data_IF_954224429313
#
_entry.id   IF_954224429313
#
_cell.length_a   1.000
_cell.length_b   1.000
_cell.length_c   1.000
_cell.angle_alpha   90.00
_cell.angle_beta   90.00
_cell.angle_gamma   90.00
#
_symmetry.space_group_name_H-M   'P 1'
#
loop_
_entity.id
_entity.type
_entity.pdbx_description
1 polymer ?
#
# COMPACT_ATOMS: atom_id res chain seq x y z
N UNK A 1 14.92 45.48 -22.32
CA UNK A 1 13.32 45.06 -21.80
C UNK A 1 12.97 43.27 -23.06
N UNK A 2 13.59 43.69 -24.26
CA UNK A 2 13.08 42.53 -24.74
C UNK A 2 13.74 40.89 -24.92
N UNK A 3 14.64 41.18 -23.39
CA UNK A 3 15.88 40.05 -23.08
C UNK A 3 15.00 39.15 -22.03
N UNK A 4 14.51 39.67 -21.60
CA UNK A 4 13.65 39.37 -20.09
C UNK A 4 12.46 38.12 -20.37
N UNK A 5 11.75 38.85 -21.64
CA UNK A 5 10.48 38.05 -22.12
C UNK A 5 10.87 36.47 -22.48
N UNK A 6 11.99 36.21 -23.29
CA UNK A 6 13.03 35.14 -24.06
C UNK A 6 13.23 33.88 -22.71
N UNK A 7 13.51 34.60 -21.27
CA UNK A 7 13.67 33.82 -20.29
C UNK A 7 12.50 33.56 -19.13
N UNK A 8 11.46 33.85 -19.71
CA UNK A 8 10.14 33.01 -19.04
C UNK A 8 9.60 31.72 -20.09
N UNK A 9 10.28 32.20 -21.34
CA UNK A 9 9.47 31.06 -22.16
C UNK A 9 10.43 29.80 -22.57
N UNK A 10 11.46 29.87 -22.02
CA UNK A 10 12.29 28.36 -21.92
C UNK A 10 12.28 27.40 -20.46
N UNK A 11 11.32 28.09 -19.87
CA UNK A 11 10.75 27.33 -18.69
C UNK A 11 9.41 26.58 -19.28
N UNK A 12 9.28 26.01 -20.12
CA UNK A 12 8.66 24.97 -20.51
C UNK A 12 9.51 23.78 -20.58
N UNK A 13 10.26 23.43 -19.17
CA UNK A 13 10.71 22.58 -18.98
C UNK A 13 9.33 21.33 -18.51
N UNK A 14 9.18 20.41 -19.13
CA UNK A 14 8.29 19.29 -18.22
C UNK A 14 8.18 19.37 -17.34
N UNK A 15 6.81 19.37 -16.25
CA UNK A 15 6.94 19.25 -14.62
C UNK A 15 7.88 17.90 -14.20
N UNK A 16 8.94 17.89 -14.23
CA UNK A 16 9.79 17.17 -14.02
C UNK A 16 9.99 17.39 -12.03
N UNK A 17 8.64 16.33 -11.59
CA UNK A 17 8.16 15.92 -10.63
C UNK A 17 9.33 15.56 -10.12
N UNK A 18 10.43 16.18 -8.72
CA UNK A 18 11.64 15.14 -8.30
C UNK A 18 10.95 13.96 -7.60
N UNK A 19 11.99 12.93 -7.27
CA UNK A 19 11.90 12.10 -6.43
C UNK A 19 12.04 12.40 -4.85
N UNK A 20 12.19 13.67 -4.27
CA UNK A 20 11.87 14.02 -3.63
C UNK A 20 10.28 15.28 -2.96
N UNK A 21 10.00 15.60 -3.95
CA UNK A 21 8.62 16.09 -4.07
C UNK A 21 7.42 14.71 -4.07
N UNK A 22 7.98 13.60 -4.72
CA UNK A 22 7.58 12.50 -4.56
C UNK A 22 7.46 11.69 -3.07
N UNK A 23 8.17 11.76 -2.86
CA UNK A 23 8.27 11.28 -1.09
C UNK A 23 7.69 12.04 -0.11
N UNK A 24 7.85 13.56 -0.21
CA UNK A 24 6.91 14.37 0.26
C UNK A 24 5.17 14.68 0.07
N UNK A 25 4.91 13.88 -0.86
CA UNK A 25 3.90 13.72 -1.81
C UNK A 25 3.14 12.49 -1.02
N UNK A 26 3.65 11.46 -0.82
CA UNK A 26 3.40 10.36 -0.59
C UNK A 26 3.90 10.16 1.14
N UNK A 27 4.33 10.63 2.12
CA UNK A 27 4.60 10.88 3.26
C UNK A 27 3.45 11.86 3.77
N UNK A 28 2.56 12.53 3.06
CA UNK A 28 1.59 13.45 3.51
C UNK A 28 0.45 12.69 3.57
N UNK A 29 0.29 11.93 2.58
CA UNK A 29 -0.57 11.10 2.42
C UNK A 29 -1.63 10.08 3.00
N UNK A 30 -0.05 9.33 3.46
CA UNK A 30 0.26 8.17 4.36
C UNK A 30 -0.03 8.91 5.76
N UNK A 31 0.73 10.18 5.88
CA UNK A 31 0.91 10.38 7.67
C UNK A 31 -0.30 11.31 7.85
N UNK A 32 -1.26 12.12 6.85
CA UNK A 32 -2.22 13.47 7.17
C UNK A 32 -3.14 12.54 6.52
N UNK A 33 -2.94 11.95 4.89
CA UNK A 33 -4.90 12.14 4.48
C UNK A 33 -5.21 10.53 5.13
N UNK A 34 -4.22 9.51 4.91
CA UNK A 34 -5.00 7.88 5.22
C UNK A 34 -5.75 7.93 6.76
N UNK A 35 -5.14 8.19 7.57
CA UNK A 35 -5.77 8.12 9.01
C UNK A 35 -6.50 8.78 8.80
N UNK A 36 -7.10 9.80 8.69
CA UNK A 36 -8.72 10.35 9.01
C UNK A 36 -9.48 9.47 8.23
N UNK A 37 -9.67 9.16 6.57
CA UNK A 37 -10.50 8.29 6.21
C UNK A 37 -10.35 6.78 6.33
N UNK A 38 -9.26 6.27 6.77
CA UNK A 38 -9.41 5.11 7.63
C UNK A 38 -10.19 5.02 9.19
N UNK A 39 -10.17 6.17 10.10
CA UNK A 39 -10.55 6.19 10.95
C UNK A 39 -12.10 6.41 10.54
N UNK A 40 -12.33 7.28 10.26
CA UNK A 40 -14.03 7.03 9.21
C UNK A 40 -15.00 6.41 9.14
N UNK A 41 -14.27 5.08 8.80
CA UNK A 41 -14.85 3.92 8.20
C UNK A 41 -14.75 3.09 9.57
N UNK A 42 -16.14 2.85 9.94
CA UNK A 42 -15.81 1.59 10.97
C UNK A 42 -16.05 -0.01 10.42
N UNK A 43 -15.45 -0.13 8.98
CA UNK A 43 -14.77 -1.56 8.52
C UNK A 43 -13.62 -1.49 8.43
N UNK A 44 -12.55 -0.13 8.44
CA UNK A 44 -11.41 0.12 8.32
C UNK A 44 -10.65 0.09 9.76
N UNK A 45 -11.47 0.82 10.48
CA UNK A 45 -10.98 0.64 12.23
C UNK A 45 -12.03 0.35 13.46
N UNK A 46 -11.77 0.07 14.21
CA UNK A 46 -9.91 -0.26 14.43
C UNK A 46 -9.43 -1.57 14.29
N UNK A 47 -10.64 -2.53 13.57
CA UNK A 47 -9.84 -3.56 12.87
C UNK A 47 -10.82 -4.24 11.87
N UNK A 48 -9.81 -4.58 10.93
CA UNK A 48 -10.31 -4.91 9.54
C UNK A 48 -10.80 -6.15 9.65
N UNK A 49 -11.89 -6.64 9.59
CA UNK A 49 -12.40 -8.45 9.01
C UNK A 49 -12.20 -8.73 8.33
N UNK A 50 -10.77 -9.57 8.13
CA UNK A 50 -10.58 -10.83 6.78
C UNK A 50 -11.73 -11.73 6.39
N UNK A 51 -12.49 -11.84 5.62
CA UNK A 51 -13.29 -12.88 5.64
C UNK A 51 -13.31 -14.19 5.49
N UNK A 52 -13.29 -15.11 5.95
CA UNK A 52 -13.45 -16.59 6.08
C UNK A 52 -13.41 -17.05 4.70
N UNK A 53 -11.99 -18.12 4.58
CA UNK A 53 -11.80 -18.28 3.83
C UNK A 53 -10.99 -20.00 4.16
N UNK A 54 -11.18 -21.10 3.26
CA UNK A 54 -10.64 -22.55 3.20
C UNK A 54 -9.86 -22.82 2.22
N UNK A 55 -8.78 -23.64 2.21
CA UNK A 55 -7.52 -24.21 1.30
C UNK A 55 -7.40 -25.16 1.99
N UNK A 56 -7.18 -26.31 0.87
CA UNK A 56 -6.20 -27.68 0.92
C UNK A 56 -5.34 -27.69 1.10
N UNK A 57 -4.38 -28.26 1.64
CA UNK A 57 -2.90 -29.03 1.39
C UNK A 57 -2.79 -30.46 1.14
N UNK A 58 -2.79 -30.23 -0.38
CA UNK A 58 -2.11 -31.77 -0.82
C UNK A 58 -1.27 -32.95 0.10
N UNK A 59 -2.07 -34.14 -0.02
CA UNK A 59 -0.43 -34.95 0.38
C UNK A 59 0.46 -34.79 -0.11
N UNK A 60 1.63 -35.11 0.59
CA UNK A 60 2.78 -35.40 -0.41
C UNK A 60 3.41 -36.74 -0.40
N UNK A 61 2.78 -37.54 -0.10
CA UNK A 61 3.36 -38.69 0.15
C UNK A 61 2.02 -40.02 0.40
N UNK A 62 1.83 -41.22 -0.20
CA UNK A 62 1.20 -42.19 0.19
C UNK A 62 0.01 -42.72 1.26
N UNK A 63 1.36 -42.19 2.58
CA UNK A 63 0.80 -42.33 3.83
C UNK A 63 0.39 -41.13 4.42
N UNK A 64 0.15 -40.21 3.59
CA UNK A 64 0.06 -38.90 3.99
C UNK A 64 -1.62 -38.84 3.68
N UNK A 65 -2.28 -37.80 4.61
CA UNK A 65 -3.72 -37.47 4.08
C UNK A 65 -3.47 -36.02 4.25
N UNK A 66 -4.63 -35.10 3.49
CA UNK A 66 -4.86 -33.68 2.85
C UNK A 66 -5.37 -33.12 4.16
N UNK A 67 -4.24 -32.03 3.98
CA UNK A 67 -5.29 -31.16 5.22
C UNK A 67 -6.53 -30.04 4.85
N UNK A 68 -7.23 -29.78 5.13
CA UNK A 68 -8.42 -29.08 4.98
C UNK A 68 -8.25 -27.83 6.03
N UNK A 69 -7.63 -26.66 5.72
CA UNK A 69 -7.16 -25.34 6.44
C UNK A 69 -8.71 -24.33 6.37
N UNK A 70 -9.23 -24.11 7.76
CA UNK A 70 -10.24 -23.22 7.70
C UNK A 70 -9.74 -21.88 8.27
N UNK A 71 -9.83 -20.93 7.79
CA UNK A 71 -9.27 -19.20 8.34
C UNK A 71 -10.94 -18.66 8.85
N UNK A 72 -11.14 -18.38 10.03
CA UNK A 72 -12.17 -18.14 10.59
C UNK A 72 -12.47 -16.58 10.83
N UNK A 73 -11.33 -16.23 11.58
CA UNK A 73 -11.43 -14.92 12.26
C UNK A 73 -10.23 -14.18 11.76
N UNK A 74 -10.22 -13.85 10.39
CA UNK A 74 -9.07 -12.60 10.30
C UNK A 74 -9.43 -11.39 11.04
N UNK A 75 -8.03 -10.62 11.05
CA UNK A 75 -8.00 -9.23 11.83
C UNK A 75 -6.58 -8.82 10.95
N UNK A 76 -7.24 -7.18 10.59
CA UNK A 76 -5.93 -6.32 10.46
C UNK A 76 -6.37 -5.51 11.28
N UNK A 77 -5.20 -4.98 12.06
CA UNK A 77 -5.12 -3.55 12.94
C UNK A 77 -3.87 -2.87 12.48
N UNK A 78 -4.45 -1.51 13.09
CA UNK A 78 -3.15 -0.46 13.15
C UNK A 78 -2.98 0.03 11.29
N UNK A 79 -3.99 -0.15 10.98
CA UNK A 79 -4.37 0.09 9.22
C UNK A 79 -4.12 2.07 8.69
N UNK A 80 -4.55 2.78 9.63
CA UNK A 80 -4.58 3.73 9.96
C UNK A 80 -3.14 4.52 10.12
N UNK A 81 -1.95 3.72 10.88
CA UNK A 81 -0.79 4.57 11.14
C UNK A 81 0.00 2.87 10.63
N UNK A 82 0.14 2.01 10.13
CA UNK A 82 1.16 1.45 9.97
C UNK A 82 1.55 0.75 8.44
N UNK A 83 1.25 1.57 7.76
CA UNK A 83 1.81 1.63 6.27
C UNK A 83 2.67 2.89 6.59
N UNK A 84 3.76 2.66 6.04
CA UNK A 84 4.79 3.77 5.67
C UNK A 84 5.50 3.48 4.24
N UNK A 85 6.39 4.47 3.63
CA UNK A 85 7.15 4.37 2.67
C UNK A 85 8.42 3.81 2.91
N UNK A 86 8.56 2.83 2.03
CA UNK A 86 10.14 2.38 2.51
C UNK A 86 10.98 2.40 1.50
N UNK A 87 11.94 3.81 1.49
CA UNK A 87 13.22 4.04 0.84
C UNK A 87 12.71 4.84 0.03
N UNK A 88 13.46 5.64 -0.58
CA UNK A 88 13.48 6.80 -2.08
C UNK A 88 11.88 6.28 -3.03
N UNK A 89 10.97 7.36 -2.92
CA UNK A 89 9.79 6.47 -4.56
C UNK A 89 11.09 6.90 -5.59
N UNK A 90 10.49 6.53 -6.82
CA UNK A 90 10.94 6.07 -8.13
C UNK A 90 10.97 7.56 -8.60
N UNK A 91 11.68 7.90 -9.74
CA UNK A 91 11.54 9.43 -10.44
C UNK A 91 10.43 9.19 -10.89
N UNK A 92 9.17 10.60 -10.80
CA UNK A 92 8.21 10.52 -11.11
C UNK A 92 8.18 10.49 -12.51
N UNK A 93 7.41 9.39 -13.25
CA UNK A 93 7.34 9.25 -15.27
C UNK A 93 5.89 9.28 -15.18
N UNK A 94 5.55 9.72 -16.75
CA UNK A 94 4.22 9.71 -17.12
C UNK A 94 4.18 7.90 -17.58
N UNK A 95 3.30 7.58 -16.63
CA UNK A 95 2.51 6.15 -17.38
C UNK A 95 1.45 6.35 -18.03
N UNK A 96 1.58 5.75 -19.68
CA UNK A 96 0.03 6.34 -20.45
C UNK A 96 -0.48 7.13 -20.26
N UNK A 97 0.78 8.22 -20.27
CA UNK A 97 0.21 9.61 -20.25
C UNK A 97 -0.21 10.55 -18.94
N UNK A 98 -0.40 9.66 -18.20
CA UNK A 98 -0.80 10.44 -16.46
C UNK A 98 0.17 10.23 -16.26
N UNK A 99 0.72 11.46 -15.06
CA UNK A 99 1.75 11.57 -13.58
C UNK A 99 1.49 10.56 -12.87
N UNK A 100 2.25 9.57 -12.89
CA UNK A 100 2.51 8.61 -11.51
C UNK A 100 3.78 9.03 -10.78
N UNK A 101 3.28 8.43 -9.63
CA UNK A 101 4.40 8.59 -8.40
C UNK A 101 3.95 6.60 -8.44
N UNK A 102 5.54 6.28 -7.88
CA UNK A 102 5.57 5.09 -7.70
C UNK A 102 6.44 4.76 -6.39
N UNK A 103 6.26 4.19 -5.79
CA UNK A 103 7.09 4.15 -4.25
C UNK A 103 6.27 2.91 -3.39
N UNK A 104 7.63 1.87 -3.13
CA UNK A 104 7.70 0.80 -2.30
C UNK A 104 6.89 1.01 -0.59
N UNK A 105 6.17 0.42 -0.27
CA UNK A 105 5.30 0.44 1.20
C UNK A 105 5.96 -0.64 2.10
N UNK A 106 6.04 -0.30 2.47
CA UNK A 106 6.29 -1.08 4.34
C UNK A 106 4.74 -1.38 5.10
N UNK A 107 4.81 -2.19 5.41
CA UNK A 107 3.15 -2.69 6.22
C UNK A 107 3.62 -3.64 7.13
N UNK A 108 5.20 -3.45 7.50
CA UNK A 108 5.65 -4.23 9.12
C UNK A 108 4.76 -3.86 10.12
N UNK A 109 4.52 -2.44 10.61
CA UNK A 109 3.83 -1.93 11.60
C UNK A 109 1.76 -2.20 11.32
N UNK A 110 1.94 -3.17 10.39
CA UNK A 110 0.56 -3.69 10.40
C UNK A 110 0.32 -5.33 11.41
N UNK A 111 -0.56 -4.85 12.24
CA UNK A 111 -0.95 -6.36 12.65
C UNK A 111 -2.04 -7.67 12.13
N UNK A 112 -1.26 -8.37 11.76
CA UNK A 112 -2.12 -9.13 11.10
C UNK A 112 -2.75 -10.96 12.32
N UNK A 113 -3.95 -10.98 12.36
CA UNK A 113 -3.80 -12.08 13.18
C UNK A 113 -5.03 -13.20 12.49
N UNK A 114 -4.96 -14.31 12.68
CA UNK A 114 -5.97 -15.65 11.88
C UNK A 114 -5.72 -16.11 12.95
N UNK A 115 -7.37 -16.78 12.70
CA UNK A 115 -7.59 -18.16 13.45
C UNK A 115 -7.51 -19.47 12.65
N UNK A 116 -7.36 -20.69 12.57
CA UNK A 116 -7.29 -21.11 11.68
C UNK A 116 -7.70 -22.38 12.69
N UNK A 117 -8.67 -23.43 11.81
CA UNK A 117 -8.95 -24.70 11.68
C UNK A 117 -8.09 -25.62 11.16
N UNK A 118 -7.42 -26.60 10.85
CA UNK A 118 -6.96 -27.72 10.80
C UNK A 118 -7.38 -29.21 10.60
N UNK A 119 -8.21 -30.17 9.61
CA UNK A 119 -8.36 -31.01 9.86
C UNK A 119 -7.93 -32.06 8.67
N UNK A 120 -7.95 -33.43 8.99
CA UNK A 120 -6.77 -34.60 7.97
C UNK A 120 -8.17 -35.42 6.98
#
# INVERSE_FOLDING_TARGET
>A
LMIFFLSILFSCAAHAATVQEANHFMDTVLNERLPPLVRASPLLFPVVGIPFFRFDVPKNAPTNRNLHANITEGAIRNLDVGVKRMGECLAPALKDGVPTVSCTLDLNNINTTFLAYVSD
#
